data_IF_646246403164
#
_entry.id   IF_646246403164
#
_cell.length_a   1.000
_cell.length_b   1.000
_cell.length_c   1.000
_cell.angle_alpha   90.00
_cell.angle_beta   90.00
_cell.angle_gamma   90.00
#
_symmetry.space_group_name_H-M   'P 1'
#
loop_
_entity.id
_entity.type
_entity.pdbx_description
1 polymer ?
#
# COMPACT_ATOMS: atom_id res chain seq x y z
N UNK A 1 44.37 27.73 26.84
CA UNK A 1 44.57 27.66 25.19
C UNK A 1 43.19 26.09 24.76
N UNK A 2 42.67 26.42 24.18
CA UNK A 2 41.56 25.28 23.40
C UNK A 2 40.59 25.80 22.83
N UNK A 3 39.81 26.88 21.79
CA UNK A 3 39.04 27.13 21.35
C UNK A 3 37.35 26.22 21.22
N UNK A 4 36.35 27.00 21.55
CA UNK A 4 35.32 26.92 21.08
C UNK A 4 34.89 26.21 20.16
N UNK A 5 33.52 25.03 19.68
CA UNK A 5 33.01 24.41 18.15
C UNK A 5 31.63 24.07 19.74
N UNK A 6 30.98 24.72 18.49
CA UNK A 6 29.04 24.76 18.96
C UNK A 6 28.72 23.01 18.05
N UNK A 7 27.90 22.52 18.53
CA UNK A 7 26.98 21.46 17.91
C UNK A 7 26.21 22.32 16.56
N UNK A 8 27.16 21.16 15.86
CA UNK A 8 26.14 21.19 14.29
C UNK A 8 25.61 20.67 14.29
N UNK A 9 23.66 21.62 14.32
CA UNK A 9 22.66 21.76 13.91
C UNK A 9 22.50 21.26 12.76
N UNK A 10 22.48 20.18 12.23
CA UNK A 10 21.99 19.78 10.84
C UNK A 10 20.84 20.16 10.38
N UNK A 11 20.61 21.22 10.47
CA UNK A 11 19.82 22.02 9.77
C UNK A 11 19.64 21.81 8.29
N UNK A 12 19.65 20.91 7.68
CA UNK A 12 19.14 20.57 5.94
C UNK A 12 17.98 20.66 5.67
N UNK A 13 17.61 21.92 5.99
CA UNK A 13 16.40 22.57 5.44
C UNK A 13 16.57 22.59 3.93
N UNK A 14 16.72 20.99 3.76
CA UNK A 14 15.78 20.90 1.57
C UNK A 14 14.94 20.32 2.43
N UNK A 15 13.83 20.93 2.04
CA UNK A 15 12.65 20.82 1.74
C UNK A 15 12.77 20.16 0.30
N UNK A 16 12.98 18.76 0.00
CA UNK A 16 12.84 18.38 -1.22
C UNK A 16 11.11 17.01 -0.58
N UNK A 17 10.22 18.03 -0.83
CA UNK A 17 9.43 17.32 -1.62
C UNK A 17 8.83 16.85 -2.96
N UNK A 18 10.20 15.50 -2.74
CA UNK A 18 10.61 14.27 -3.63
C UNK A 18 9.65 13.56 -3.30
N UNK A 19 8.82 13.67 -3.98
CA UNK A 19 7.82 12.13 -4.31
C UNK A 19 7.93 11.29 -3.77
N UNK A 20 7.67 10.57 -2.51
CA UNK A 20 8.25 9.00 -1.88
C UNK A 20 8.54 8.31 -3.20
N UNK A 21 10.41 8.10 -3.44
CA UNK A 21 10.38 7.11 -4.19
C UNK A 21 10.53 5.51 -3.08
N UNK A 22 9.67 4.70 -3.70
CA UNK A 22 10.42 3.52 -3.06
C UNK A 22 11.57 3.21 -3.25
N UNK A 23 12.35 2.40 -2.30
CA UNK A 23 13.55 2.28 -2.52
C UNK A 23 13.60 0.89 -3.43
N UNK A 24 14.72 1.04 -4.15
CA UNK A 24 14.92 -0.12 -5.38
C UNK A 24 15.45 -1.29 -4.98
N UNK A 25 15.64 -1.36 -3.42
CA UNK A 25 15.33 -2.47 -2.68
C UNK A 25 14.46 -3.69 -2.57
N UNK A 26 13.55 -3.21 -3.24
CA UNK A 26 11.87 -3.59 -3.24
C UNK A 26 12.18 -4.86 -4.64
N UNK A 27 11.61 -6.38 -3.82
CA UNK A 27 11.88 -7.16 -4.93
C UNK A 27 10.94 -7.31 -6.33
N UNK A 28 11.44 -7.18 -7.39
CA UNK A 28 10.99 -6.25 -8.74
C UNK A 28 9.88 -7.45 -9.42
N UNK A 29 10.34 -8.96 -8.51
CA UNK A 29 9.26 -9.92 -9.44
C UNK A 29 8.11 -9.69 -8.37
N UNK A 30 8.39 -9.71 -6.75
CA UNK A 30 6.91 -9.58 -6.02
C UNK A 30 5.96 -8.94 -6.55
N UNK A 31 6.90 -7.14 -6.77
CA UNK A 31 6.36 -6.60 -6.59
C UNK A 31 5.32 -6.58 -8.40
N UNK A 32 5.95 -7.08 -9.16
CA UNK A 32 5.21 -7.16 -10.17
C UNK A 32 4.07 -8.57 -10.45
N UNK A 33 4.18 -9.56 -9.61
CA UNK A 33 3.40 -10.13 -8.98
C UNK A 33 1.72 -9.77 -8.50
N UNK A 34 2.36 -9.21 -7.32
CA UNK A 34 1.53 -8.38 -6.51
C UNK A 34 0.36 -7.83 -7.06
N UNK A 35 0.98 -6.45 -8.27
CA UNK A 35 0.61 -6.13 -9.67
C UNK A 35 -0.54 -6.75 -10.27
N UNK A 36 0.01 -8.05 -10.53
CA UNK A 36 -0.82 -9.06 -11.41
C UNK A 36 -1.90 -9.43 -10.47
N UNK A 37 -2.11 -9.60 -9.28
CA UNK A 37 -3.10 -10.36 -8.22
C UNK A 37 -4.18 -9.50 -8.35
N UNK A 38 -3.28 -7.79 -8.01
CA UNK A 38 -4.30 -6.73 -7.85
C UNK A 38 -5.50 -6.85 -9.26
N UNK A 39 -4.58 -6.62 -10.06
CA UNK A 39 -5.79 -6.55 -11.33
C UNK A 39 -6.36 -7.78 -11.37
N UNK A 40 -6.21 -9.10 -11.37
CA UNK A 40 -6.68 -9.91 -11.44
C UNK A 40 -8.14 -10.22 -10.22
N UNK A 41 -7.64 -9.63 -9.03
CA UNK A 41 -9.02 -9.14 -7.62
C UNK A 41 -9.65 -8.32 -8.54
N UNK A 42 -9.55 -7.10 -8.91
CA UNK A 42 -10.23 -6.35 -9.40
C UNK A 42 -10.89 -6.80 -10.42
N UNK A 43 -11.00 -7.85 -11.30
CA UNK A 43 -11.84 -8.54 -12.02
C UNK A 43 -12.77 -9.30 -11.62
N UNK A 44 -12.26 -10.39 -10.78
CA UNK A 44 -12.99 -11.32 -10.17
C UNK A 44 -14.14 -11.35 -8.79
N UNK A 45 -13.30 -10.49 -8.45
CA UNK A 45 -13.81 -10.20 -6.91
C UNK A 45 -14.53 -9.25 -6.61
N UNK A 46 -15.57 -8.73 -6.55
CA UNK A 46 -16.55 -7.71 -6.37
C UNK A 46 -16.44 -6.72 -5.15
N UNK A 47 -15.97 -6.88 -3.99
CA UNK A 47 -16.06 -6.21 -2.96
C UNK A 47 -14.59 -5.04 -3.45
N UNK A 48 -13.30 -5.67 -4.09
CA UNK A 48 -12.52 -4.81 -4.80
C UNK A 48 -12.45 -4.39 -6.12
N UNK A 49 -13.86 -4.89 -7.21
CA UNK A 49 -14.34 -3.94 -7.91
C UNK A 49 -14.92 -2.79 -7.58
N UNK A 50 -15.80 -2.83 -6.65
CA UNK A 50 -16.58 -1.85 -5.66
C UNK A 50 -15.61 -0.70 -5.55
N UNK A 51 -14.90 -0.89 -4.40
CA UNK A 51 -13.57 -0.44 -3.92
C UNK A 51 -12.77 0.55 -4.86
N UNK A 52 -12.48 -0.18 -5.91
CA UNK A 52 -11.71 0.50 -7.08
C UNK A 52 -12.88 1.67 -7.21
N UNK A 53 -14.09 0.84 -8.43
CA UNK A 53 -15.13 1.89 -8.80
C UNK A 53 -15.49 3.44 -7.81
N UNK A 54 -15.73 3.41 -6.62
CA UNK A 54 -15.64 4.17 -5.60
C UNK A 54 -14.84 5.05 -5.65
N UNK A 55 -13.03 4.52 -5.53
CA UNK A 55 -12.16 5.21 -5.56
C UNK A 55 -11.79 6.25 -6.09
N UNK A 56 -12.01 5.65 -7.89
CA UNK A 56 -12.16 6.51 -9.44
C UNK A 56 -12.88 7.41 -9.44
N UNK A 57 -14.30 7.13 -9.00
CA UNK A 57 -15.36 8.34 -8.48
C UNK A 57 -14.75 9.50 -7.66
N UNK A 58 -14.16 9.09 -6.38
CA UNK A 58 -13.56 9.89 -5.64
C UNK A 58 -12.26 10.97 -6.69
N UNK A 59 -12.31 10.72 -7.90
CA UNK A 59 -11.21 11.27 -8.07
C UNK A 59 -9.68 10.98 -8.21
N UNK A 60 -9.42 9.69 -7.57
CA UNK A 60 -8.09 9.17 -7.20
C UNK A 60 -7.50 8.30 -8.78
N UNK A 61 -5.83 9.00 -8.61
CA UNK A 61 -5.34 8.34 -9.80
C UNK A 61 -5.43 7.05 -9.65
N UNK A 62 -5.92 6.03 -10.67
CA UNK A 62 -5.74 4.61 -10.87
C UNK A 62 -4.48 3.81 -10.31
N UNK A 63 -3.74 4.63 -10.75
CA UNK A 63 -2.24 3.41 -9.48
C UNK A 63 -2.27 3.59 -8.28
N UNK A 64 -2.73 5.01 -8.06
CA UNK A 64 -2.40 4.98 -5.92
C UNK A 64 -3.68 4.09 -5.97
N UNK A 65 -4.87 3.73 -6.51
CA UNK A 65 -5.76 3.05 -6.27
C UNK A 65 -5.46 1.62 -6.16
N UNK A 66 -4.56 1.18 -7.40
CA UNK A 66 -4.04 -0.40 -7.47
C UNK A 66 -3.08 -0.26 -6.41
N UNK A 67 -2.29 0.42 -6.02
CA UNK A 67 -1.41 0.14 -4.37
C UNK A 67 -2.07 -0.13 -3.48
N UNK A 68 -3.02 0.92 -2.99
CA UNK A 68 -3.96 0.40 -1.98
C UNK A 68 -4.87 -0.68 -1.85
N UNK A 69 -5.02 -1.41 -2.86
CA UNK A 69 -5.63 -2.84 -3.50
C UNK A 69 -4.50 -4.04 -3.04
N UNK A 70 -3.36 -3.49 -3.45
CA UNK A 70 -1.56 -4.08 -2.90
C UNK A 70 -1.84 -4.42 -1.84
N UNK A 71 -1.89 -3.28 -0.98
CA UNK A 71 -1.69 -3.42 0.49
C UNK A 71 -2.52 -4.28 0.96
N UNK A 72 -3.99 -3.88 0.42
CA UNK A 72 -4.65 -4.95 1.54
C UNK A 72 -4.83 -6.54 0.86
N UNK A 73 -3.87 -6.68 0.15
CA UNK A 73 -4.74 -8.33 -0.40
C UNK A 73 -3.32 -8.75 0.62
N UNK A 74 -2.37 -7.56 0.78
CA UNK A 74 -1.05 -7.92 1.51
C UNK A 74 -1.37 -8.41 2.65
N UNK A 75 -2.07 -7.21 3.54
CA UNK A 75 -2.35 -7.42 5.02
C UNK A 75 -3.25 -8.63 5.02
N UNK A 76 -4.32 -8.73 4.08
CA UNK A 76 -5.35 -9.99 3.99
C UNK A 76 -4.51 -11.50 4.37
N UNK A 77 -3.28 -11.14 3.38
CA UNK A 77 -2.25 -12.18 3.66
C UNK A 77 -1.63 -12.63 4.76
N UNK A 78 -0.89 -11.85 5.43
CA UNK A 78 -0.20 -11.84 6.77
C UNK A 78 -1.53 -12.06 7.99
N UNK A 79 -2.33 -11.65 7.38
CA UNK A 79 -3.42 -11.91 8.62
C UNK A 79 -3.94 -13.24 8.91
N UNK A 80 -4.30 -13.77 7.65
CA UNK A 80 -4.29 -15.43 7.94
C UNK A 80 -3.31 -16.09 8.14
N UNK A 81 -2.09 -15.61 7.90
CA UNK A 81 -0.33 -16.55 8.26
C UNK A 81 -0.57 -16.42 9.69
N UNK A 82 -0.68 -15.10 10.64
CA UNK A 82 -0.41 -14.45 11.92
C UNK A 82 -1.19 -15.56 12.79
N UNK A 83 -3.11 -15.50 12.14
CA UNK A 83 -3.84 -16.01 12.92
C UNK A 83 -3.69 -17.46 12.99
N UNK A 84 -2.96 -18.14 12.36
CA UNK A 84 -3.35 -19.57 11.63
C UNK A 84 -4.84 -20.19 11.78
N UNK A 85 -5.64 -19.12 11.03
CA UNK A 85 -7.04 -19.12 10.69
C UNK A 85 -7.19 -18.92 9.13
N UNK A 86 -8.05 -19.75 8.75
CA UNK A 86 -8.55 -19.91 7.53
C UNK A 86 -9.09 -18.49 6.78
N UNK A 87 -8.95 -17.89 5.72
CA UNK A 87 -9.61 -17.30 5.28
C UNK A 87 -11.02 -16.94 5.50
N UNK A 88 -11.61 -16.43 6.56
CA UNK A 88 -13.28 -16.38 6.15
C UNK A 88 -13.64 -15.10 5.25
N UNK A 89 -14.92 -15.66 4.13
CA UNK A 89 -14.84 -14.65 3.04
C UNK A 89 -15.93 -14.01 3.73
N UNK A 90 -16.16 -12.83 4.25
CA UNK A 90 -17.66 -12.29 4.79
C UNK A 90 -18.40 -11.63 3.44
N UNK A 91 -19.00 -12.54 2.64
CA UNK A 91 -19.61 -12.20 1.42
C UNK A 91 -20.92 -11.85 1.41
N UNK A 92 -21.33 -11.87 3.45
CA UNK A 92 -22.92 -11.69 3.71
C UNK A 92 -22.34 -10.41 4.47
N UNK A 93 -22.73 -9.11 3.96
CA UNK A 93 -23.84 -8.42 4.95
C UNK A 93 -25.08 -8.69 4.73
N UNK A 94 -25.68 -9.59 5.55
CA UNK A 94 -27.07 -9.88 6.07
C UNK A 94 -27.41 -8.52 6.46
N UNK A 95 -28.00 -7.92 5.56
CA UNK A 95 -28.75 -6.66 6.41
C UNK A 95 -29.83 -7.20 6.76
N UNK A 96 -29.42 -7.02 8.50
CA UNK A 96 -30.47 -6.53 9.90
C UNK A 96 -30.29 -5.29 9.93
#
# INVERSE_FOLDING_TARGET
MGTLTVPFEYQSGISIKGKHRVHKMANKNLKSLLHLCAISAIKYVQEIKDYFNRKVEEGKHKMSIINAIRNKLVLRAFAVVRNDKPFVENTCFTGE
#
